data_IF_944660663199
#
_entry.id   IF_944660663199
#
_cell.length_a   1.000
_cell.length_b   1.000
_cell.length_c   1.000
_cell.angle_alpha   90.00
_cell.angle_beta   90.00
_cell.angle_gamma   90.00
#
_symmetry.space_group_name_H-M   'P 1'
#
loop_
_entity.id
_entity.type
_entity.pdbx_description
1 polymer ?
#
# COMPACT_ATOMS: atom_id res chain seq x y z
N UNK A 1 11.50 19.25 -0.45
CA UNK A 1 11.16 19.51 0.77
C UNK A 1 11.53 21.14 1.04
N UNK A 2 13.20 21.81 0.45
CA UNK A 2 13.32 23.20 0.78
C UNK A 2 12.67 24.43 0.15
N UNK A 3 12.21 23.76 -1.26
CA UNK A 3 11.04 24.85 -1.61
C UNK A 3 9.54 25.15 -1.02
N UNK A 4 9.28 23.79 -0.53
CA UNK A 4 8.02 23.78 0.14
C UNK A 4 8.32 24.28 1.70
N UNK A 5 9.33 24.35 2.62
CA UNK A 5 9.32 24.92 3.83
C UNK A 5 9.06 23.56 4.78
N UNK A 6 9.09 22.31 4.15
CA UNK A 6 8.89 21.00 4.69
C UNK A 6 10.45 20.59 5.41
N UNK A 7 10.75 20.37 6.52
CA UNK A 7 11.51 19.65 7.02
C UNK A 7 11.13 17.96 6.95
N UNK A 8 12.29 17.47 6.17
CA UNK A 8 12.27 15.85 6.19
C UNK A 8 12.27 15.04 7.65
N UNK A 9 11.78 14.46 7.99
CA UNK A 9 11.34 13.76 9.17
C UNK A 9 12.43 12.76 9.52
N UNK A 10 13.61 12.23 10.24
CA UNK A 10 14.43 11.31 10.57
C UNK A 10 13.65 10.28 10.04
N UNK A 11 15.03 9.41 8.90
CA UNK A 11 14.08 8.02 8.56
C UNK A 11 15.57 7.05 9.41
N UNK A 12 14.56 6.52 10.16
CA UNK A 12 15.11 5.26 11.06
C UNK A 12 15.00 3.93 10.26
N UNK A 13 15.61 2.68 10.48
CA UNK A 13 15.17 1.46 9.74
C UNK A 13 13.65 0.95 9.95
N UNK A 14 12.95 1.10 10.92
CA UNK A 14 11.57 0.63 11.49
C UNK A 14 10.83 1.82 9.74
N UNK A 15 11.27 3.08 9.36
CA UNK A 15 10.71 4.32 9.07
C UNK A 15 9.58 2.92 7.41
N UNK A 16 10.91 2.53 7.03
CA UNK A 16 10.51 1.70 5.65
C UNK A 16 9.40 0.45 6.12
N UNK A 17 9.11 0.31 7.10
CA UNK A 17 8.48 -1.12 7.45
C UNK A 17 7.09 -0.17 7.98
N UNK A 18 7.38 0.96 8.20
CA UNK A 18 6.15 1.27 8.94
C UNK A 18 5.62 2.53 7.44
N UNK A 19 6.10 2.81 6.34
CA UNK A 19 5.39 3.81 4.80
C UNK A 19 4.91 2.02 4.35
N UNK A 20 5.59 0.89 3.98
CA UNK A 20 4.88 0.02 3.87
C UNK A 20 3.64 -0.79 4.34
N UNK A 21 3.53 -0.62 5.57
CA UNK A 21 2.17 -1.30 6.46
C UNK A 21 1.14 0.35 6.30
N UNK A 22 1.54 1.68 5.86
CA UNK A 22 0.86 2.76 5.60
C UNK A 22 -0.15 2.41 4.42
N UNK A 23 1.27 2.09 3.17
CA UNK A 23 0.49 2.04 2.08
C UNK A 23 -0.26 0.59 2.42
N UNK A 24 -0.03 -0.12 2.67
CA UNK A 24 -1.48 -1.39 2.54
C UNK A 24 -2.72 -1.24 3.39
N UNK A 25 -2.51 -0.46 4.40
CA UNK A 25 -3.88 0.75 5.03
C UNK A 25 -4.27 1.71 3.74
N UNK A 26 -3.72 2.38 3.43
CA UNK A 26 -3.94 3.23 2.09
C UNK A 26 -4.70 2.34 0.89
N UNK A 27 -4.20 1.83 0.37
CA UNK A 27 -3.99 0.71 -0.60
C UNK A 27 -5.81 0.11 -0.18
N UNK A 28 -6.11 -0.66 0.68
CA UNK A 28 -7.22 -1.23 1.39
C UNK A 28 -8.32 -0.23 1.41
N UNK A 29 -8.06 0.73 1.14
CA UNK A 29 -9.38 1.70 1.59
C UNK A 29 -10.40 2.04 3.02
N UNK A 30 -9.68 2.01 4.09
CA UNK A 30 -9.87 2.12 5.25
C UNK A 30 -11.12 2.53 5.36
N UNK A 31 -11.33 3.95 5.17
CA UNK A 31 -12.47 4.67 5.03
C UNK A 31 -13.66 4.37 4.12
N UNK A 32 -13.64 3.50 3.09
CA UNK A 32 -14.97 2.71 2.90
C UNK A 32 -15.15 1.85 3.16
N UNK A 33 -13.78 0.90 3.40
CA UNK A 33 -14.00 -0.47 4.66
C UNK A 33 -14.66 0.42 5.89
N UNK A 34 -14.35 0.89 6.56
CA UNK A 34 -15.80 1.54 7.64
C UNK A 34 -16.81 1.60 7.38
N UNK A 35 -16.89 2.85 6.09
CA UNK A 35 -18.25 2.84 5.93
C UNK A 35 -19.21 1.96 5.53
N UNK A 36 -18.75 1.25 4.67
CA UNK A 36 -19.09 -0.28 4.04
C UNK A 36 -19.60 -1.34 5.76
N UNK A 37 -18.89 -1.47 6.63
CA UNK A 37 -19.14 -2.13 8.02
C UNK A 37 -20.55 -1.49 8.36
N UNK A 38 -20.36 -0.02 9.10
CA UNK A 38 -21.61 0.80 9.40
C UNK A 38 -22.92 1.03 8.68
N UNK A 39 -22.39 0.80 7.55
CA UNK A 39 -23.76 0.75 6.76
C UNK A 39 -24.40 -0.64 7.11
N UNK A 40 -23.56 -2.00 6.47
CA UNK A 40 -24.06 -3.06 7.18
C UNK A 40 -24.72 -3.29 8.24
N UNK A 41 -24.55 -2.71 9.32
CA UNK A 41 -24.52 -2.39 10.34
C UNK A 41 -26.38 -1.57 10.81
N UNK A 42 -26.13 -0.64 9.98
CA UNK A 42 -27.13 0.01 10.80
C UNK A 42 -28.72 -0.06 9.54
N UNK A 43 -27.95 -0.24 8.37
CA UNK A 43 -29.19 -0.63 6.98
C UNK A 43 -28.71 -1.84 6.27
N UNK A 44 -28.89 -3.09 6.79
CA UNK A 44 -28.08 -4.26 6.14
C UNK A 44 -29.35 -4.72 4.77
N UNK A 45 -30.35 -4.18 4.60
CA UNK A 45 -30.78 -4.48 3.56
C UNK A 45 -30.26 -3.38 2.50
N UNK A 46 -30.06 -2.13 2.85
CA UNK A 46 -29.53 -0.90 2.04
C UNK A 46 -28.09 -1.40 1.28
N UNK A 47 -27.13 -1.82 2.21
CA UNK A 47 -26.22 -2.59 2.51
C UNK A 47 -25.76 -3.35 1.30
N UNK A 48 -26.68 -4.46 1.23
CA UNK A 48 -26.90 -5.66 0.51
C UNK A 48 -27.33 -5.62 -1.03
N UNK A 49 -28.26 -3.98 -1.64
CA UNK A 49 -28.31 -3.73 -2.39
C UNK A 49 -27.21 -2.43 -3.20
N UNK A 50 -26.21 -2.11 -2.43
CA UNK A 50 -25.61 -0.93 -2.67
C UNK A 50 -23.94 -1.39 -2.86
N UNK A 51 -23.57 -2.43 -1.84
CA UNK A 51 -22.08 -2.95 -1.42
C UNK A 51 -21.98 -4.80 -2.29
N UNK A 52 -23.42 -5.16 -3.07
CA UNK A 52 -23.01 -5.86 -4.23
C UNK A 52 -21.64 -5.94 -4.88
N UNK A 53 -20.53 -7.52 -4.46
CA UNK A 53 -19.52 -7.06 -5.18
C UNK A 53 -19.28 -6.65 -6.28
N UNK A 54 -19.15 -6.01 -7.17
CA UNK A 54 -19.25 -5.33 -8.67
C UNK A 54 -17.85 -6.48 -9.18
N UNK A 55 -18.03 -7.71 -10.12
CA UNK A 55 -17.39 -8.55 -10.88
C UNK A 55 -16.11 -7.01 -11.43
N UNK A 56 -16.00 -6.13 -11.88
CA UNK A 56 -15.74 -5.40 -12.68
C UNK A 56 -14.99 -3.86 -11.32
N UNK A 57 -15.32 -4.20 -10.13
CA UNK A 57 -14.15 -3.87 -9.61
C UNK A 57 -12.71 -3.50 -9.77
N UNK A 58 -11.98 -2.37 -9.61
CA UNK A 58 -10.87 -1.86 -9.56
C UNK A 58 -10.15 -2.44 -9.33
N UNK A 59 -9.46 -3.16 -10.73
CA UNK A 59 -8.49 -4.16 -10.42
C UNK A 59 -7.30 -3.62 -11.42
N UNK A 60 -5.77 -4.26 -11.19
CA UNK A 60 -4.69 -4.27 -12.18
C UNK A 60 -4.82 -5.51 -13.39
N UNK A 61 -4.36 -5.08 -14.42
CA UNK A 61 -3.95 -5.70 -15.57
C UNK A 61 -2.41 -6.05 -15.50
N UNK A 62 -1.96 -7.54 -16.00
CA UNK A 62 -0.70 -7.97 -16.01
C UNK A 62 -0.83 -9.08 -17.19
N UNK A 63 -0.15 -9.36 -17.75
CA UNK A 63 0.19 -10.03 -18.97
C UNK A 63 1.82 -10.58 -19.27
N UNK A 64 1.94 -11.73 -19.51
CA UNK A 64 3.41 -12.23 -19.71
C UNK A 64 2.86 -12.93 -21.54
N UNK A 65 3.99 -12.92 -22.40
CA UNK A 65 3.47 -13.33 -23.79
C UNK A 65 5.13 -13.64 -24.24
N UNK A 66 5.05 -14.99 -24.98
CA UNK A 66 6.44 -15.06 -26.10
C UNK A 66 6.07 -14.72 -27.32
N UNK A 67 6.47 -14.43 -27.94
CA UNK A 67 6.45 -14.29 -29.68
C UNK A 67 7.74 -15.29 -30.25
N UNK A 68 7.01 -16.53 -30.46
CA UNK A 68 7.45 -17.31 -31.10
C UNK A 68 8.44 -18.64 -30.39
N UNK A 69 8.95 -19.25 -30.59
CA UNK A 69 8.90 -20.30 -29.65
C UNK A 69 10.81 -19.78 -29.41
N UNK A 70 11.41 -19.23 -29.64
CA UNK A 70 12.55 -18.66 -29.40
C UNK A 70 12.80 -16.82 -28.71
N UNK A 71 11.40 -16.79 -28.53
CA UNK A 71 11.69 -14.90 -28.64
C UNK A 71 11.45 -15.34 -27.17
N UNK A 72 12.47 -14.39 -26.47
CA UNK A 72 12.37 -13.21 -24.96
C UNK A 72 10.67 -13.38 -24.53
N UNK A 73 10.45 -13.79 -23.50
CA UNK A 73 9.04 -13.28 -22.88
C UNK A 73 9.20 -12.01 -22.92
N UNK A 74 7.60 -11.48 -23.14
CA UNK A 74 7.67 -9.73 -22.49
C UNK A 74 6.28 -9.96 -21.71
N UNK A 75 6.80 -9.33 -20.66
CA UNK A 75 5.55 -8.79 -19.44
C UNK A 75 5.77 -7.40 -19.17
N UNK A 76 4.05 -7.01 -19.31
CA UNK A 76 3.39 -5.98 -19.09
C UNK A 76 2.19 -5.69 -17.97
N UNK A 77 2.36 -4.72 -17.84
CA UNK A 77 1.72 -4.09 -15.88
C UNK A 77 1.04 -2.84 -16.88
N UNK A 78 -0.53 -2.87 -16.34
CA UNK A 78 -1.19 -1.38 -15.99
C UNK A 78 -1.74 -1.60 -15.00
N UNK A 79 -1.36 -0.99 -13.50
CA UNK A 79 -1.44 -1.00 -12.59
C UNK A 79 -2.76 -0.11 -12.55
N UNK A 80 -4.27 0.04 -12.12
CA UNK A 80 -5.58 0.94 -12.13
C UNK A 80 -4.94 2.02 -11.12
N UNK A 81 -3.84 3.08 -10.71
CA UNK A 81 -4.00 3.77 -10.06
C UNK A 81 -4.79 5.33 -10.17
N UNK A 82 -4.55 5.97 -9.33
CA UNK A 82 -5.29 7.58 -9.51
C UNK A 82 -4.10 8.10 -10.04
N UNK A 83 -4.00 9.34 -10.90
CA UNK A 83 -3.28 10.14 -11.75
C UNK A 83 -2.86 11.49 -10.63
N UNK A 84 -1.38 11.07 -10.06
CA UNK A 84 -1.06 11.61 -9.18
C UNK A 84 0.56 12.85 -9.70
N UNK A 85 0.69 14.22 -8.51
CA UNK A 85 2.01 14.23 -8.69
C UNK A 85 2.63 15.04 -7.48
N UNK A 86 3.31 14.66 -6.61
CA UNK A 86 4.34 13.58 -7.80
C UNK A 86 3.70 12.08 -7.82
N UNK A 87 4.29 11.21 -8.85
CA UNK A 87 3.84 9.92 -8.78
C UNK A 87 4.01 8.54 -7.88
N UNK A 88 2.85 7.86 -7.63
CA UNK A 88 3.42 7.12 -6.06
C UNK A 88 4.41 6.23 -6.74
N UNK A 89 4.89 5.75 -7.74
CA UNK A 89 6.01 5.14 -8.28
C UNK A 89 7.64 5.92 -8.84
N UNK A 90 8.11 5.20 -8.34
CA UNK A 90 9.52 5.57 -8.74
C UNK A 90 10.41 4.87 -9.12
N UNK A 91 11.01 5.20 -10.69
CA UNK A 91 11.94 3.82 -11.20
C UNK A 91 13.39 3.85 -10.60
N UNK A 92 13.58 2.64 -10.69
CA UNK A 92 15.19 2.26 -9.68
C UNK A 92 15.57 1.20 -10.00
N UNK A 93 16.83 1.53 -10.20
CA UNK A 93 17.72 0.29 -10.45
C UNK A 93 19.01 0.24 -8.99
N UNK A 94 18.72 -1.50 -8.97
CA UNK A 94 19.72 -1.63 -7.39
C UNK A 94 20.44 -3.16 -8.30
N UNK A 95 21.98 -2.52 -7.96
CA UNK A 95 23.13 -3.14 -8.16
C UNK A 95 23.75 -3.38 -7.32
N UNK A 96 24.02 -4.88 -7.04
CA UNK A 96 24.93 -5.41 -6.16
C UNK A 96 25.94 -6.17 -6.75
N UNK A 97 26.86 -5.78 -6.62
CA UNK A 97 28.42 -6.45 -7.01
C UNK A 97 28.89 -7.29 -5.94
N UNK A 98 28.89 -8.60 -6.29
CA UNK A 98 29.48 -9.80 -5.99
C UNK A 98 30.58 -10.56 -6.37
N UNK A 99 31.58 -11.38 -5.26
CA UNK A 99 32.20 -12.11 -6.04
C UNK A 99 31.57 -13.39 -6.41
N UNK A 100 30.68 -13.89 -6.33
CA UNK A 100 30.36 -14.97 -6.91
C UNK A 100 29.21 -14.49 -7.43
N UNK A 101 28.72 -14.78 -9.19
CA UNK A 101 27.95 -14.75 -9.76
C UNK A 101 26.63 -14.48 -9.33
N UNK A 102 26.50 -15.51 -8.54
CA UNK A 102 24.94 -15.92 -7.92
C UNK A 102 24.71 -15.20 -6.40
N UNK A 103 25.66 -14.00 -6.15
CA UNK A 103 24.83 -13.49 -5.23
C UNK A 103 25.17 -11.84 -5.67
N UNK A 104 25.07 -11.70 -6.95
CA UNK A 104 25.06 -10.52 -7.93
C UNK A 104 23.62 -10.14 -8.05
N UNK A 105 23.20 -8.78 -7.98
CA UNK A 105 21.98 -8.73 -7.99
C UNK A 105 21.74 -7.64 -9.12
N UNK A 106 21.13 -7.34 -9.87
CA UNK A 106 20.98 -6.32 -10.89
C UNK A 106 19.40 -6.13 -11.02
N UNK A 107 18.54 -5.60 -10.81
CA UNK A 107 17.25 -5.34 -10.90
C UNK A 107 16.91 -3.80 -11.06
N UNK A 108 16.19 -3.97 -12.37
CA UNK A 108 15.39 -2.27 -12.75
C UNK A 108 13.79 -2.71 -12.07
N UNK A 109 13.62 -1.10 -11.93
CA UNK A 109 11.76 -1.46 -12.18
C UNK A 109 11.27 -0.46 -11.12
N UNK A 110 9.81 -0.47 -10.95
CA UNK A 110 9.53 0.63 -10.13
C UNK A 110 9.05 0.00 -8.65
N UNK A 111 9.59 0.98 -7.95
CA UNK A 111 9.45 1.29 -6.35
C UNK A 111 8.50 2.78 -6.08
N UNK A 112 7.65 2.20 -4.59
CA UNK A 112 7.34 3.08 -4.00
C UNK A 112 8.39 3.75 -3.30
N UNK A 113 8.73 5.06 -2.98
CA UNK A 113 9.23 6.08 -2.31
C UNK A 113 9.44 5.38 -0.88
N UNK A 114 10.59 5.12 -0.55
CA UNK A 114 10.50 5.01 0.97
C UNK A 114 10.33 3.60 1.85
N UNK A 115 9.83 2.65 0.31
CA UNK A 115 9.45 0.91 0.36
C UNK A 115 10.85 0.10 -0.47
N UNK A 116 11.64 -0.20 0.82
CA UNK A 116 12.86 -1.10 0.03
C UNK A 116 12.01 -1.93 -0.91
N UNK A 117 13.30 -2.15 -2.08
CA UNK A 117 13.03 -3.10 -3.33
C UNK A 117 12.33 -2.56 -4.44
N UNK A 118 11.76 -3.78 -5.11
CA UNK A 118 11.01 -3.19 -6.56
C UNK A 118 9.53 -4.45 -6.14
N UNK A 119 8.77 -4.11 -5.29
CA UNK A 119 7.97 -5.20 -5.15
C UNK A 119 7.36 -5.20 -6.40
N UNK A 120 6.43 -4.20 -6.92
CA UNK A 120 5.49 -4.55 -7.41
C UNK A 120 5.37 -4.84 -9.14
N UNK A 121 7.02 -4.05 -9.69
CA UNK A 121 6.80 -4.23 -11.08
C UNK A 121 8.91 -4.54 -11.31
N UNK A 122 9.32 -5.33 -11.53
CA UNK A 122 10.89 -5.25 -11.58
C UNK A 122 11.07 -6.52 -12.81
N UNK A 123 12.44 -6.33 -12.91
CA UNK A 123 12.91 -7.39 -13.79
C UNK A 123 14.40 -7.21 -13.75
N UNK A 124 14.71 -8.69 -13.52
CA UNK A 124 16.53 -9.25 -13.23
C UNK A 124 17.12 -9.35 -14.37
N UNK A 125 18.30 -10.19 -14.45
CA UNK A 125 18.50 -10.60 -15.69
C UNK A 125 17.77 -12.01 -16.07
N UNK A 126 17.40 -12.52 -15.73
CA UNK A 126 16.57 -13.89 -15.40
C UNK A 126 15.27 -14.45 -15.18
N UNK A 127 14.63 -12.67 -14.64
CA UNK A 127 12.98 -13.03 -14.58
C UNK A 127 12.30 -11.59 -14.33
N UNK A 128 11.22 -11.22 -14.77
CA UNK A 128 10.34 -10.46 -14.46
C UNK A 128 8.96 -10.93 -14.28
N UNK A 129 8.92 -10.00 -13.33
CA UNK A 129 7.42 -9.82 -12.72
C UNK A 129 6.76 -8.65 -12.48
N UNK A 130 5.34 -8.46 -12.43
CA UNK A 130 4.34 -7.79 -12.39
C UNK A 130 3.42 -8.23 -11.17
N UNK A 131 2.72 -7.42 -10.35
CA UNK A 131 1.94 -7.58 -9.36
C UNK A 131 0.72 -7.03 -9.60
N UNK A 132 -0.39 -7.60 -9.71
CA UNK A 132 -2.01 -6.68 -9.57
C UNK A 132 -3.14 -7.21 -8.26
N UNK A 133 -3.84 -6.53 -7.98
CA UNK A 133 -4.34 -6.63 -6.33
C UNK A 133 -5.31 -7.84 -6.56
N UNK A 134 -4.97 -8.92 -5.92
CA UNK A 134 -5.44 -9.71 -5.82
C UNK A 134 -7.20 -9.60 -5.01
N UNK A 135 -7.56 -8.38 -4.77
CA UNK A 135 -8.96 -8.02 -4.23
C UNK A 135 -8.99 -8.73 -2.92
N UNK A 136 -8.32 -9.05 -2.33
CA UNK A 136 -8.30 -9.67 -0.72
C UNK A 136 -8.59 -8.90 0.20
N UNK A 137 -9.44 -9.07 1.11
CA UNK A 137 -9.62 -8.10 2.28
C UNK A 137 -8.36 -8.10 3.27
N UNK A 138 -7.63 -7.42 2.90
CA UNK A 138 -6.61 -7.24 3.80
C UNK A 138 -6.92 -6.39 5.16
N UNK A 139 -8.01 -5.86 5.14
CA UNK A 139 -8.27 -4.79 6.55
C UNK A 139 -9.88 -5.56 6.75
N UNK A 140 -10.06 -5.48 8.29
CA UNK A 140 -10.48 -5.87 8.94
C UNK A 140 -11.37 -5.07 9.68
N UNK A 141 -12.39 -4.41 9.80
CA UNK A 141 -13.22 -3.84 10.59
C UNK A 141 -14.50 -4.22 11.60
N UNK A 142 -14.05 -4.60 13.07
CA UNK A 142 -14.49 -4.86 14.11
C UNK A 142 -15.33 -3.61 14.88
N UNK A 143 -17.04 -4.09 15.16
CA UNK A 143 -17.44 -3.38 15.52
C UNK A 143 -17.91 -4.12 17.15
N UNK A 144 -17.18 -3.20 18.25
CA UNK A 144 -17.11 -3.80 19.61
C UNK A 144 -18.56 -3.09 20.44
N UNK A 145 -19.40 -4.32 20.77
CA UNK A 145 -20.59 -3.51 21.74
C UNK A 145 -19.57 -3.32 23.16
N UNK A 146 -19.02 -2.15 23.08
CA UNK A 146 -18.61 -1.74 24.44
C UNK A 146 -19.17 -0.09 25.00
N UNK A 147 -20.66 -0.79 25.73
CA UNK A 147 -21.09 0.42 26.49
C UNK A 147 -20.69 1.16 27.37
N UNK A 148 -19.68 1.14 27.79
CA UNK A 148 -18.64 1.39 28.93
C UNK A 148 -17.22 1.98 28.30
N UNK A 149 -17.13 1.78 26.95
CA UNK A 149 -15.86 1.87 26.74
C UNK A 149 -15.14 0.73 26.26
N UNK A 150 -14.21 0.75 25.29
CA UNK A 150 -13.44 -0.78 24.61
C UNK A 150 -12.38 -0.97 26.20
N UNK A 151 -11.99 -1.90 26.59
CA UNK A 151 -10.97 -2.53 27.32
C UNK A 151 -9.40 -1.68 26.79
N UNK A 152 -8.84 -1.11 27.53
CA UNK A 152 -7.81 -0.27 26.91
C UNK A 152 -6.70 -1.09 27.49
N UNK A 153 -6.10 -1.72 26.97
CA UNK A 153 -4.32 -2.57 26.85
C UNK A 153 -3.54 -2.13 27.30
N UNK A 154 -3.60 -0.57 26.32
CA UNK A 154 -2.19 0.32 26.06
C UNK A 154 -2.97 1.18 25.22
N UNK A 155 -2.17 2.24 26.01
CA UNK A 155 -2.40 3.74 25.25
C UNK A 155 -0.94 4.87 25.22
N UNK A 156 -1.11 5.29 23.99
CA UNK A 156 0.01 6.07 23.42
C UNK A 156 -0.82 7.10 23.37
N UNK A 157 -0.22 8.62 23.48
CA UNK A 157 -0.24 10.32 22.30
C UNK A 157 0.48 10.16 21.34
N UNK A 158 -0.23 10.34 20.20
CA UNK A 158 0.58 10.94 19.08
C UNK A 158 0.32 12.13 18.75
N UNK A 159 1.43 13.72 18.32
CA UNK A 159 1.05 14.57 18.08
C UNK A 159 1.14 14.65 16.80
N UNK A 160 0.38 15.11 15.97
CA UNK A 160 -0.04 15.42 14.53
C UNK A 160 0.30 16.61 14.51
N UNK A 161 1.47 17.05 13.77
CA UNK A 161 1.47 18.27 13.14
C UNK A 161 0.99 18.96 12.16
N UNK A 162 -0.06 19.95 11.93
CA UNK A 162 -0.88 20.33 11.02
C UNK A 162 0.17 21.87 10.44
N UNK A 163 -0.10 21.55 9.17
CA UNK A 163 0.46 22.03 7.95
C UNK A 163 -0.22 23.79 8.16
N UNK A 164 0.12 25.12 8.73
CA UNK A 164 -1.06 25.93 9.02
C UNK A 164 -1.61 26.20 9.83
N UNK A 165 -1.97 25.27 11.12
CA UNK A 165 -2.24 24.85 11.94
C UNK A 165 -1.75 24.47 13.35
N UNK A 166 -2.90 24.44 14.52
CA UNK A 166 -2.14 24.07 15.68
C UNK A 166 -1.91 22.49 15.73
N UNK A 167 -0.89 21.63 15.91
CA UNK A 167 -0.63 20.25 16.53
C UNK A 167 -1.80 19.58 17.45
N UNK A 168 -2.30 18.37 16.53
CA UNK A 168 -3.34 18.02 16.97
C UNK A 168 -2.93 16.25 17.86
N UNK A 169 -3.25 16.73 18.71
CA UNK A 169 -2.84 15.03 20.09
C UNK A 169 -3.85 14.20 19.80
N UNK A 170 -3.43 13.20 19.04
CA UNK A 170 -4.51 11.58 18.71
C UNK A 170 -4.08 10.81 19.83
N UNK A 171 -5.52 10.29 20.91
CA UNK A 171 -4.88 9.06 21.67
C UNK A 171 -5.26 7.63 20.51
N UNK A 172 -4.16 7.11 20.63
CA UNK A 172 -4.00 5.51 19.67
C UNK A 172 -4.09 4.65 20.96
N UNK A 173 -5.49 3.71 20.71
CA UNK A 173 -5.19 2.76 22.06
C UNK A 173 -5.64 1.55 21.24
N UNK A 174 -5.02 0.64 22.31
CA UNK A 174 -4.82 -0.74 21.88
C UNK A 174 -5.99 -1.97 22.95
N UNK A 175 -6.94 -2.31 21.98
CA UNK A 175 -8.31 -3.27 22.41
C UNK A 175 -7.41 -4.39 22.12
N UNK A 176 -7.52 -5.51 23.35
CA UNK A 176 -7.76 -6.86 22.85
C UNK A 176 -8.15 -7.62 21.69
#
# INVERSE_FOLDING_TARGET
FAAHGVKPLPFDPHTALALHLGYNVWLTNAPAALFRTLLAERFPALAAALISPRPDADGSNAWAVRVGAEGAPLVAADPHRLLELPGVYQQVRLVVEAERPRDRVDVVGLAFPGVPGVPHVGQSEHVAWVTTSAMVSSLEMVLEDAPEGPEVLDARTERVHVRGGDPVDVRVAHTP
#
